data_IF_475610875104
#
_entry.id   IF_475610875104
#
_cell.length_a   1.000
_cell.length_b   1.000
_cell.length_c   1.000
_cell.angle_alpha   90.00
_cell.angle_beta   90.00
_cell.angle_gamma   90.00
#
_symmetry.space_group_name_H-M   'P 1'
#
loop_
_entity.id
_entity.type
_entity.pdbx_description
1 polymer ?
#
# COMPACT_ATOMS: atom_id res chain seq x y z
N UNK A 1 -18.67 -3.02 -3.68
CA UNK A 1 -18.07 -2.70 -2.33
C UNK A 1 -16.82 -2.76 -2.05
N UNK A 2 -16.11 -2.42 -1.63
CA UNK A 2 -14.53 -2.24 -1.28
C UNK A 2 -14.34 -3.90 -0.75
N UNK A 3 -15.34 -4.02 0.14
CA UNK A 3 -14.72 -5.63 0.35
C UNK A 3 -14.98 -7.03 -0.83
N UNK A 4 -15.71 -6.63 -1.78
CA UNK A 4 -15.91 -7.12 -3.13
C UNK A 4 -14.62 -7.22 -4.11
N UNK A 5 -13.68 -6.01 -4.11
CA UNK A 5 -12.43 -5.72 -4.68
C UNK A 5 -11.43 -6.76 -3.83
N UNK A 6 -11.76 -6.64 -2.50
CA UNK A 6 -11.08 -7.40 -1.49
C UNK A 6 -10.65 -8.65 -2.00
N UNK A 7 -11.98 -9.46 -1.77
CA UNK A 7 -12.41 -11.03 -1.94
C UNK A 7 -11.75 -11.38 -3.88
N UNK A 8 -12.17 -10.83 -4.59
CA UNK A 8 -12.05 -10.66 -5.94
C UNK A 8 -10.18 -10.89 -5.79
N UNK A 9 -9.52 -9.85 -5.57
CA UNK A 9 -8.05 -9.61 -5.25
C UNK A 9 -7.58 -11.17 -4.39
N UNK A 10 -8.24 -11.72 -2.91
CA UNK A 10 -7.85 -12.74 -2.25
C UNK A 10 -7.93 -14.23 -3.31
N UNK A 11 -8.83 -14.10 -3.91
CA UNK A 11 -9.55 -15.36 -5.10
C UNK A 11 -8.79 -15.61 -5.89
N UNK A 12 -8.14 -14.59 -6.49
CA UNK A 12 -6.75 -14.54 -7.78
C UNK A 12 -5.54 -14.97 -7.80
N UNK A 13 -5.56 -14.37 -6.10
CA UNK A 13 -3.86 -14.73 -5.91
C UNK A 13 -3.86 -16.25 -5.23
N UNK A 14 -5.20 -16.64 -4.44
CA UNK A 14 -5.07 -18.16 -4.42
C UNK A 14 -5.50 -18.88 -5.24
N UNK A 15 -6.03 -18.87 -6.43
CA UNK A 15 -6.00 -19.92 -7.90
C UNK A 15 -5.15 -19.19 -8.68
N UNK A 16 -3.93 -18.86 -8.27
CA UNK A 16 -2.57 -18.18 -9.15
C UNK A 16 -1.47 -19.68 -8.51
N UNK A 17 -1.49 -20.49 -9.74
CA UNK A 17 -0.40 -21.29 -9.38
C UNK A 17 0.71 -21.16 -9.29
N UNK A 18 1.45 -19.73 -9.88
CA UNK A 18 2.62 -19.00 -9.45
C UNK A 18 3.03 -18.10 -8.64
N UNK A 19 1.91 -18.54 -7.41
CA UNK A 19 1.90 -17.57 -6.68
C UNK A 19 2.08 -18.97 -4.88
N UNK A 20 2.58 -18.28 -4.24
CA UNK A 20 2.94 -19.31 -2.79
C UNK A 20 2.70 -18.09 -1.73
N UNK A 21 0.79 -18.28 -0.95
CA UNK A 21 0.65 -17.43 0.42
C UNK A 21 1.13 -17.54 1.58
N UNK A 22 1.65 -16.80 2.69
CA UNK A 22 2.13 -17.29 3.85
C UNK A 22 3.53 -17.98 4.16
N UNK A 23 4.34 -17.75 3.48
CA UNK A 23 5.74 -18.65 3.52
C UNK A 23 6.48 -18.28 4.54
N UNK A 24 6.31 -17.03 4.17
CA UNK A 24 7.89 -16.08 5.07
C UNK A 24 6.80 -15.20 5.73
N UNK A 25 6.17 -14.77 5.71
CA UNK A 25 5.95 -13.62 6.99
C UNK A 25 5.85 -14.48 8.24
N UNK A 26 6.66 -13.70 9.49
CA UNK A 26 6.45 -13.86 11.02
C UNK A 26 4.97 -13.71 11.03
N UNK A 27 3.75 -12.86 9.84
CA UNK A 27 2.53 -12.39 10.36
C UNK A 27 2.27 -13.70 10.50
N UNK A 28 0.88 -14.03 11.07
CA UNK A 28 0.31 -14.94 10.78
C UNK A 28 -0.90 -14.09 10.19
N UNK A 29 -1.05 -15.17 8.54
CA UNK A 29 -2.10 -14.50 7.66
C UNK A 29 -3.66 -14.76 8.32
N UNK A 30 -4.11 -13.64 8.18
CA UNK A 30 -5.54 -13.36 8.73
C UNK A 30 -6.38 -12.76 7.40
N UNK A 31 -7.17 -13.09 6.59
CA UNK A 31 -7.70 -12.91 5.55
C UNK A 31 -9.67 -13.11 5.55
N UNK A 32 -9.65 -13.57 6.79
CA UNK A 32 -11.29 -13.31 7.28
C UNK A 32 -11.48 -12.05 6.86
N UNK A 33 -12.33 -11.67 6.13
CA UNK A 33 -13.26 -10.27 6.29
C UNK A 33 -14.51 -10.42 6.87
N UNK A 34 -14.62 -10.67 8.15
CA UNK A 34 -16.05 -10.89 9.27
C UNK A 34 -16.10 -9.29 9.12
N UNK A 35 -17.51 -8.71 9.29
CA UNK A 35 -17.77 -7.43 9.12
C UNK A 35 -17.92 -7.41 10.87
N UNK A 36 -17.15 -6.27 11.09
CA UNK A 36 -17.48 -6.24 12.90
C UNK A 36 -18.66 -5.81 12.93
N UNK A 37 -18.51 -6.07 14.29
CA UNK A 37 -20.01 -5.98 15.31
C UNK A 37 -20.64 -4.36 14.90
N UNK A 38 -21.78 -4.23 15.17
CA UNK A 38 -22.41 -3.05 14.90
C UNK A 38 -21.58 -1.72 16.19
N UNK A 39 -21.66 -2.36 17.90
CA UNK A 39 -21.47 -1.94 18.70
C UNK A 39 -19.78 -1.93 18.18
N UNK A 40 -19.28 -2.20 17.72
CA UNK A 40 -17.93 -2.21 17.49
C UNK A 40 -17.55 -0.69 16.57
N UNK A 41 -18.50 -0.54 15.66
CA UNK A 41 -18.26 0.41 14.50
C UNK A 41 -18.71 1.68 15.51
N UNK A 42 -20.19 1.72 16.27
CA UNK A 42 -20.65 2.95 16.97
C UNK A 42 -19.37 3.53 17.29
N UNK A 43 -18.85 2.44 18.32
CA UNK A 43 -17.43 3.24 19.14
C UNK A 43 -16.78 3.91 18.46
N UNK A 44 -16.19 3.33 17.62
CA UNK A 44 -14.83 3.36 16.47
C UNK A 44 -15.13 5.08 16.02
N UNK A 45 -16.97 5.11 15.59
CA UNK A 45 -17.37 6.11 15.02
C UNK A 45 -17.12 7.28 16.31
N UNK A 46 -17.46 7.20 17.41
CA UNK A 46 -17.38 7.83 18.69
C UNK A 46 -15.95 8.59 18.57
N UNK A 47 -14.80 7.78 19.21
CA UNK A 47 -13.80 7.89 19.19
C UNK A 47 -13.05 8.85 17.89
N UNK A 48 -13.48 8.39 16.73
CA UNK A 48 -13.35 9.59 15.36
C UNK A 48 -13.73 11.06 15.21
N UNK A 49 -15.06 11.47 15.90
CA UNK A 49 -15.79 11.77 16.52
C UNK A 49 -15.36 13.06 17.46
N UNK A 50 -15.10 12.43 18.25
CA UNK A 50 -14.13 13.29 19.66
C UNK A 50 -12.94 13.72 19.29
N UNK A 51 -11.98 13.64 18.37
CA UNK A 51 -10.92 14.24 17.42
C UNK A 51 -11.42 14.97 16.59
N UNK A 52 -12.54 15.34 16.17
CA UNK A 52 -13.31 16.25 15.08
C UNK A 52 -13.01 15.87 13.67
N UNK A 53 -12.98 14.13 13.57
CA UNK A 53 -13.20 13.23 12.72
C UNK A 53 -14.30 13.03 12.41
N UNK A 54 -15.31 13.33 10.94
CA UNK A 54 -16.15 13.34 10.36
C UNK A 54 -16.12 11.66 9.64
N UNK A 55 -16.68 10.53 10.26
CA UNK A 55 -16.68 9.54 8.75
C UNK A 55 -18.22 9.19 8.66
N UNK A 56 -18.39 9.27 7.31
CA UNK A 56 -19.69 8.74 6.60
C UNK A 56 -20.06 7.03 7.53
N UNK A 57 -21.36 6.99 7.34
CA UNK A 57 -22.06 5.27 7.59
C UNK A 57 -21.67 4.57 6.11
N UNK A 58 -21.09 4.91 5.26
CA UNK A 58 -20.82 4.37 4.14
C UNK A 58 -18.88 4.23 4.44
N UNK A 59 -18.39 4.87 4.63
CA UNK A 59 -17.10 4.73 5.22
C UNK A 59 -16.88 3.72 5.90
N UNK A 60 -17.68 3.56 6.82
CA UNK A 60 -17.74 2.52 7.65
C UNK A 60 -17.58 1.00 7.23
N UNK A 61 -17.66 0.69 6.22
CA UNK A 61 -17.37 -0.29 5.07
C UNK A 61 -16.02 -0.69 5.20
N UNK A 62 -15.42 0.18 5.28
CA UNK A 62 -13.70 0.05 5.55
C UNK A 62 -13.32 -0.76 6.83
N UNK A 63 -14.01 -0.51 7.82
CA UNK A 63 -13.80 -1.35 9.32
C UNK A 63 -13.61 -2.81 8.77
N UNK A 64 -14.46 -3.36 7.94
CA UNK A 64 -14.75 -4.92 7.43
C UNK A 64 -13.27 -5.44 7.24
N UNK A 65 -12.17 -4.17 6.63
CA UNK A 65 -10.79 -4.58 6.01
C UNK A 65 -10.05 -4.54 7.50
N UNK A 66 -10.33 -4.39 9.03
CA UNK A 66 -9.61 -4.28 9.51
C UNK A 66 -8.56 -5.27 9.85
N UNK A 67 -6.92 -5.59 10.34
CA UNK A 67 -6.57 -6.50 10.75
C UNK A 67 -6.15 -7.67 9.11
N UNK A 68 -6.95 -7.42 8.24
CA UNK A 68 -6.36 -8.34 7.24
C UNK A 68 -5.00 -7.96 7.02
N UNK A 69 -4.08 -9.68 7.28
CA UNK A 69 -2.93 -9.68 6.79
C UNK A 69 -2.71 -10.94 5.43
N UNK A 70 -2.11 -9.82 4.54
CA UNK A 70 -2.27 -11.01 3.46
C UNK A 70 -0.68 -10.88 2.66
N UNK A 71 0.19 -12.22 3.04
CA UNK A 71 1.63 -12.13 2.36
C UNK A 71 1.25 -13.20 1.35
N UNK A 72 2.36 -12.48 0.13
CA UNK A 72 2.67 -13.93 -0.85
C UNK A 72 4.07 -13.35 -1.61
N UNK A 73 4.45 -14.55 -2.41
CA UNK A 73 5.52 -14.66 -2.85
C UNK A 73 5.55 -14.93 -4.23
N UNK A 74 6.53 -14.67 -5.30
CA UNK A 74 6.55 -15.70 -6.64
C UNK A 74 6.74 -16.90 -6.59
N UNK A 75 6.70 -17.88 -7.33
CA UNK A 75 7.64 -18.99 -7.36
C UNK A 75 7.76 -18.94 -8.93
N UNK A 76 8.00 -18.71 -9.54
CA UNK A 76 8.24 -18.35 -11.06
C UNK A 76 9.88 -19.17 -11.29
N UNK A 77 9.91 -20.42 -12.37
CA UNK A 77 10.87 -20.97 -12.44
C UNK A 77 12.05 -20.32 -13.36
N UNK A 78 11.44 -19.00 -14.07
CA UNK A 78 12.23 -18.70 -15.21
C UNK A 78 11.34 -16.77 -14.95
N UNK A 79 12.04 -15.97 -15.24
CA UNK A 79 13.74 -15.87 -15.75
C UNK A 79 14.39 -15.70 -14.07
N UNK A 80 15.84 -15.97 -14.06
CA UNK A 80 16.24 -16.20 -12.60
C UNK A 80 17.38 -15.09 -12.59
N UNK A 81 17.33 -14.59 -13.26
CA UNK A 81 17.87 -12.88 -12.84
C UNK A 81 17.44 -11.59 -13.20
N UNK A 82 15.87 -12.29 -12.58
CA UNK A 82 14.60 -11.38 -11.61
C UNK A 82 14.63 -12.02 -10.20
N UNK A 83 14.83 -10.78 -9.32
CA UNK A 83 14.60 -10.78 -8.19
C UNK A 83 13.00 -11.19 -7.86
N UNK A 84 12.63 -12.38 -6.79
CA UNK A 84 11.17 -12.72 -6.43
C UNK A 84 10.59 -11.34 -6.50
N UNK A 85 9.43 -11.58 -6.85
CA UNK A 85 8.71 -10.33 -6.66
C UNK A 85 7.72 -11.01 -5.77
N UNK A 86 7.74 -10.27 -4.54
CA UNK A 86 6.51 -9.85 -3.51
C UNK A 86 5.53 -9.25 -3.13
N UNK A 87 4.51 -9.73 -2.44
CA UNK A 87 3.32 -8.80 -2.09
C UNK A 87 3.02 -8.77 -0.98
N UNK A 88 1.37 -8.35 -1.04
CA UNK A 88 0.60 -8.47 0.18
C UNK A 88 0.56 -7.10 0.77
N UNK A 89 -0.75 -7.24 2.11
CA UNK A 89 -0.43 -5.72 2.72
C UNK A 89 -1.25 -6.30 4.17
N UNK A 90 -0.73 -5.84 5.22
CA UNK A 90 -1.75 -5.70 6.62
C UNK A 90 -1.72 -4.29 6.66
N UNK A 91 -3.56 -4.52 6.66
CA UNK A 91 -4.55 -3.43 7.30
C UNK A 91 -4.38 -3.09 8.24
N UNK A 92 -4.21 -1.85 9.02
CA UNK A 92 -4.66 -1.87 10.22
C UNK A 92 -6.44 -1.29 10.75
N UNK A 93 -6.40 -0.36 11.14
CA UNK A 93 -7.82 0.32 10.95
C UNK A 93 -7.72 1.40 10.60
N UNK A 94 -8.71 2.20 10.43
CA UNK A 94 -8.72 3.53 10.56
C UNK A 94 -8.78 4.69 11.59
N UNK A 95 -9.03 3.85 12.97
CA UNK A 95 -9.34 4.84 13.70
C UNK A 95 -7.82 5.15 14.33
N UNK A 96 -6.80 3.78 14.49
CA UNK A 96 -5.61 4.14 15.48
C UNK A 96 -4.47 5.15 14.48
N UNK A 97 -4.74 4.79 13.41
CA UNK A 97 -4.04 5.81 12.49
C UNK A 97 -4.14 7.07 12.52
N UNK A 98 -5.50 7.68 12.61
CA UNK A 98 -6.08 8.94 13.23
C UNK A 98 -5.61 9.90 14.03
N UNK A 99 -6.09 8.77 14.96
CA UNK A 99 -6.36 9.16 16.56
C UNK A 99 -4.50 9.07 17.43
N UNK A 100 -4.01 7.98 17.28
CA UNK A 100 -2.68 8.00 18.11
C UNK A 100 -1.27 8.04 17.07
N UNK A 101 -0.87 9.19 18.53
CA UNK A 101 0.41 9.70 18.18
C UNK A 101 1.22 8.53 18.20
N UNK A 102 2.06 9.06 17.30
CA UNK A 102 3.37 7.98 16.54
C UNK A 102 4.17 8.72 16.32
N UNK A 103 5.89 8.62 17.02
CA UNK A 103 7.31 8.97 16.98
C UNK A 103 8.00 8.30 15.49
N UNK A 104 7.09 7.40 15.14
CA UNK A 104 7.93 6.38 14.22
C UNK A 104 8.06 7.25 12.76
N UNK A 105 7.45 8.36 12.06
CA UNK A 105 8.10 8.55 11.33
C UNK A 105 8.71 10.32 11.20
N UNK A 106 9.20 10.25 12.89
CA UNK A 106 9.92 11.59 12.76
C UNK A 106 11.64 11.49 11.95
N UNK A 107 12.03 12.55 11.94
CA UNK A 107 13.08 12.81 10.65
C UNK A 107 12.84 12.02 9.19
N UNK A 108 11.80 11.87 8.92
CA UNK A 108 11.27 11.25 7.37
C UNK A 108 11.50 12.40 6.72
N UNK A 109 11.63 12.51 5.58
CA UNK A 109 12.18 13.57 4.40
C UNK A 109 11.03 13.80 3.44
N UNK A 110 9.93 14.92 3.70
CA UNK A 110 9.10 15.21 2.50
C UNK A 110 10.04 15.08 1.33
N UNK A 111 9.75 14.45 -0.05
CA UNK A 111 10.60 14.51 -1.26
C UNK A 111 10.11 15.68 -1.80
N UNK A 112 8.45 16.01 -1.83
CA UNK A 112 8.28 17.28 -2.52
C UNK A 112 8.20 18.88 -2.21
N UNK A 113 9.16 18.64 -0.99
CA UNK A 113 9.62 19.80 0.38
C UNK A 113 7.94 20.94 0.00
N UNK A 114 6.60 20.18 0.14
CA UNK A 114 5.70 20.88 -0.01
C UNK A 114 4.89 20.89 1.23
N UNK A 115 5.70 20.92 2.35
CA UNK A 115 5.65 20.73 3.81
C UNK A 115 5.69 19.45 4.69
N UNK A 116 5.80 19.95 5.90
CA UNK A 116 6.44 18.47 6.72
C UNK A 116 5.38 17.75 7.55
N UNK A 117 4.98 16.78 7.29
CA UNK A 117 3.92 16.56 7.80
C UNK A 117 4.11 14.59 8.61
N UNK A 118 5.79 14.95 8.93
CA UNK A 118 6.13 13.95 9.27
C UNK A 118 5.33 13.63 11.47
N UNK A 119 5.52 14.38 11.71
CA UNK A 119 4.27 14.05 12.94
C UNK A 119 3.10 14.03 13.23
N UNK A 120 2.14 14.50 11.77
CA UNK A 120 0.79 14.04 11.55
C UNK A 120 0.76 12.70 10.78
N UNK A 121 1.35 11.72 10.36
CA UNK A 121 1.31 10.76 9.58
C UNK A 121 1.18 9.69 10.91
N UNK A 122 0.16 8.44 10.13
CA UNK A 122 -0.14 7.43 10.82
C UNK A 122 -1.00 6.46 9.86
N UNK A 123 0.35 5.50 9.74
CA UNK A 123 0.03 4.07 8.51
C UNK A 123 -1.66 3.38 8.98
N UNK A 124 -2.00 2.97 7.64
CA UNK A 124 -3.42 2.33 7.76
C UNK A 124 -2.99 1.15 6.98
N UNK A 125 -2.18 1.26 6.15
CA UNK A 125 -1.43 0.25 5.07
C UNK A 125 0.30 -0.52 5.35
N UNK A 126 0.68 -1.29 5.44
CA UNK A 126 2.11 -1.49 4.97
C UNK A 126 1.86 -2.74 4.71
N UNK A 127 3.31 -3.48 3.85
CA UNK A 127 3.60 -4.36 3.58
C UNK A 127 3.80 -5.22 4.23
N UNK A 128 3.78 -6.78 4.87
CA UNK A 128 3.99 -7.53 5.68
C UNK A 128 5.30 -7.42 6.10
N UNK A 129 5.30 -8.16 7.40
CA UNK A 129 6.73 -8.61 7.99
C UNK A 129 7.21 -9.92 7.10
N UNK A 130 8.75 -9.19 6.97
CA UNK A 130 9.46 -10.52 5.99
C UNK A 130 9.51 -10.18 4.33
N UNK A 131 8.52 -9.13 3.53
CA UNK A 131 8.53 -8.45 2.44
C UNK A 131 9.34 -7.49 2.64
N UNK A 132 8.84 -6.04 3.33
CA UNK A 132 9.58 -4.67 3.56
C UNK A 132 8.50 -3.81 4.53
N UNK A 133 8.04 -4.20 5.73
CA UNK A 133 7.72 -3.76 6.38
C UNK A 133 8.08 -1.70 6.81
N UNK A 134 8.98 -1.29 5.71
CA UNK A 134 8.93 -0.40 6.39
C UNK A 134 8.52 0.83 5.08
N UNK A 135 7.79 0.40 4.12
CA UNK A 135 6.79 0.59 3.08
C UNK A 135 5.25 0.66 3.86
N UNK A 136 4.58 1.67 3.27
CA UNK A 136 3.32 1.86 4.37
C UNK A 136 2.58 2.96 3.29
N UNK A 137 1.13 3.33 3.37
CA UNK A 137 0.14 4.23 3.20
C UNK A 137 -0.04 4.49 4.09
N UNK A 138 -0.11 6.16 4.53
CA UNK A 138 -0.04 6.49 5.91
C UNK A 138 -1.53 7.85 5.58
N UNK A 139 -2.21 8.34 6.58
CA UNK A 139 -3.05 9.36 6.90
C UNK A 139 -2.01 11.40 6.98
N UNK A 140 -2.17 11.81 6.27
CA UNK A 140 -2.04 12.87 7.04
C UNK A 140 -3.06 13.58 8.22
N UNK A 141 -2.86 13.21 9.30
CA UNK A 141 -3.74 13.55 10.49
C UNK A 141 -4.30 14.90 10.40
N UNK A 142 -5.52 15.18 9.85
CA UNK A 142 -6.37 16.76 9.69
C UNK A 142 -7.67 16.53 10.19
N UNK A 143 -7.90 17.55 11.48
CA UNK A 143 -9.56 17.47 11.65
C UNK A 143 -10.56 17.47 10.46
N UNK A 144 -11.74 17.46 10.37
CA UNK A 144 -12.52 17.43 8.87
C UNK A 144 -13.22 15.89 9.09
N UNK A 145 -13.15 15.88 7.23
CA UNK A 145 -14.37 15.02 6.34
C UNK A 145 -13.20 13.59 6.40
N UNK A 146 -13.61 12.53 6.54
CA UNK A 146 -12.80 11.45 6.16
C UNK A 146 -12.76 11.38 4.91
N UNK A 147 -12.21 10.71 4.02
CA UNK A 147 -10.28 10.41 4.05
C UNK A 147 -10.02 11.79 3.94
N UNK A 148 -8.73 11.73 4.93
CA UNK A 148 -7.84 13.23 4.79
C UNK A 148 -7.00 12.72 3.77
N UNK A 149 -5.82 13.59 3.40
CA UNK A 149 -4.98 13.52 2.52
C UNK A 149 -3.98 12.50 3.01
N UNK A 150 -3.60 11.75 2.07
CA UNK A 150 -2.44 10.36 2.27
C UNK A 150 -1.01 10.86 1.62
N UNK A 151 -0.40 9.80 2.19
CA UNK A 151 1.17 10.01 1.52
C UNK A 151 1.34 8.41 1.79
N UNK A 152 2.70 8.05 0.69
CA UNK A 152 3.21 7.15 0.48
C UNK A 152 4.38 6.89 1.63
N UNK A 153 4.89 6.19 2.24
CA UNK A 153 5.80 6.67 3.49
C UNK A 153 6.91 5.31 3.09
N UNK A 154 8.19 5.42 2.68
CA UNK A 154 9.01 4.80 2.73
C UNK A 154 10.06 4.86 3.65
N UNK A 155 9.91 4.37 4.91
CA UNK A 155 10.41 4.49 6.25
C UNK A 155 11.64 3.88 6.13
N UNK A 156 12.53 2.91 5.43
CA UNK A 156 13.27 2.04 4.99
C UNK A 156 14.50 3.06 4.48
N UNK A 157 13.70 3.98 3.57
CA UNK A 157 14.32 5.08 2.35
C UNK A 157 14.51 6.12 3.49
N UNK A 158 14.16 6.39 4.34
CA UNK A 158 13.57 7.89 5.18
C UNK A 158 12.77 8.63 4.78
N UNK A 159 12.01 8.46 3.99
CA UNK A 159 11.24 9.55 3.06
C UNK A 159 9.75 9.45 2.69
N UNK A 160 9.16 10.19 2.40
CA UNK A 160 7.58 10.34 2.37
C UNK A 160 7.12 11.18 1.06
N UNK A 161 6.46 11.10 -0.09
CA UNK A 161 5.32 11.66 -0.46
C UNK A 161 3.94 11.82 -0.49
N UNK A 162 3.05 12.98 -0.61
CA UNK A 162 1.67 13.66 -0.50
C UNK A 162 1.78 12.58 -2.16
N UNK A 163 0.71 11.73 -2.22
CA UNK A 163 -0.39 10.89 -3.19
C UNK A 163 -1.49 11.69 -3.51
N UNK A 164 -1.31 12.11 -5.37
CA UNK A 164 -2.24 12.70 -5.92
C UNK A 164 -3.84 12.20 -6.02
N UNK A 165 -4.17 11.22 -4.87
CA UNK A 165 -5.10 10.75 -5.13
C UNK A 165 -5.69 10.48 -3.81
N UNK A 166 -7.00 9.70 -3.27
CA UNK A 166 -7.37 9.49 -1.98
C UNK A 166 -7.48 8.54 -1.31
N UNK A 167 -8.09 7.86 -0.30
CA UNK A 167 -8.12 6.47 0.37
C UNK A 167 -8.95 5.44 -0.40
N UNK A 168 -9.74 6.48 -0.85
CA UNK A 168 -10.25 4.96 -1.72
C UNK A 168 -9.79 4.71 -2.80
N UNK A 169 -9.42 5.46 -3.59
CA UNK A 169 -8.59 5.02 -4.99
C UNK A 169 -7.29 4.36 -4.59
N UNK A 170 -6.59 4.49 -2.88
CA UNK A 170 -5.37 3.74 -2.68
C UNK A 170 -5.64 2.76 -2.54
N UNK A 171 -6.85 2.23 -1.69
CA UNK A 171 -7.46 0.74 -1.39
C UNK A 171 -7.64 -0.13 -3.01
N UNK A 172 -8.27 0.81 -3.81
CA UNK A 172 -8.46 0.50 -5.33
C UNK A 172 -7.44 -0.57 -5.42
N UNK A 173 -6.50 0.48 -5.87
CA UNK A 173 -5.33 -0.05 -6.42
C UNK A 173 -4.39 -0.44 -5.58
N UNK A 174 -4.14 -0.29 -4.62
CA UNK A 174 -3.83 -2.31 -3.30
C UNK A 174 -4.24 -2.87 -4.43
N UNK A 175 -5.40 -3.59 -3.94
CA UNK A 175 -6.06 -4.73 -4.71
C UNK A 175 -6.03 -4.86 -6.20
N UNK A 176 -6.10 -4.08 -7.25
CA UNK A 176 -5.65 -3.92 -8.41
C UNK A 176 -3.84 -4.50 -8.78
N UNK A 177 -3.46 -4.00 -7.76
CA UNK A 177 -1.82 -4.24 -7.60
C UNK A 177 -1.44 -5.26 -7.09
N UNK A 178 -2.65 -6.04 -6.19
CA UNK A 178 -1.90 -6.87 -5.08
C UNK A 178 -0.87 -6.66 -3.99
N UNK A 179 -0.94 -5.71 -4.47
CA UNK A 179 0.10 -5.18 -2.63
C UNK A 179 1.54 -5.47 -3.51
N UNK A 180 2.05 -5.72 -4.72
CA UNK A 180 2.83 -5.80 -4.77
C UNK A 180 3.97 -4.99 -4.22
N UNK A 181 5.14 -5.59 -3.70
CA UNK A 181 6.15 -4.20 -2.90
C UNK A 181 6.78 -3.21 -4.15
N UNK A 182 6.08 -1.91 -3.76
CA UNK A 182 6.74 -0.76 -4.44
C UNK A 182 5.51 -0.40 -5.54
N UNK A 183 3.99 -1.15 -5.54
CA UNK A 183 3.24 -0.57 -6.21
C UNK A 183 3.02 1.03 -6.22
N UNK A 184 3.14 1.45 -5.17
CA UNK A 184 2.72 2.95 -4.98
C UNK A 184 4.01 3.55 -5.99
N UNK A 185 5.34 3.12 -6.31
CA UNK A 185 6.08 4.13 -7.32
C UNK A 185 5.14 4.51 -8.28
N UNK A 186 4.21 3.06 -8.79
CA UNK A 186 3.84 3.48 -10.50
C UNK A 186 2.94 4.92 -10.43
N UNK A 187 2.32 5.54 -9.48
CA UNK A 187 1.35 6.57 -9.06
C UNK A 187 1.63 8.07 -8.21
N UNK A 188 3.61 7.81 -8.13
CA UNK A 188 4.28 9.16 -7.09
C UNK A 188 4.97 9.42 -8.44
N UNK A 189 5.68 10.42 -8.32
CA UNK A 189 6.48 11.38 -9.41
C UNK A 189 7.71 10.64 -8.77
N UNK A 190 8.23 10.00 -9.31
CA UNK A 190 9.52 9.35 -9.46
C UNK A 190 11.35 10.42 -9.70
N UNK A 191 11.76 11.25 -8.89
CA UNK A 191 12.83 12.14 -9.33
C UNK A 191 14.00 11.59 -8.53
N UNK A 192 15.51 12.22 -9.22
CA UNK A 192 16.53 11.97 -9.06
C UNK A 192 16.92 12.04 -7.49
N UNK A 193 16.51 12.89 -6.54
CA UNK A 193 16.50 13.11 -5.59
C UNK A 193 16.32 11.80 -4.18
N UNK A 194 15.01 10.90 -4.51
CA UNK A 194 15.11 10.01 -4.14
C UNK A 194 16.00 9.38 -3.51
N UNK A 195 15.93 8.61 -2.13
CA UNK A 195 17.08 7.96 -1.38
C UNK A 195 16.77 6.64 -2.10
N UNK A 196 18.29 6.05 -2.41
CA UNK A 196 18.20 4.59 -2.68
C UNK A 196 17.31 4.28 -4.30
N UNK A 197 17.49 5.92 -4.91
CA UNK A 197 16.66 5.50 -6.70
C UNK A 197 16.83 4.04 -7.39
N UNK A 198 18.25 3.71 -7.66
CA UNK A 198 18.27 2.57 -7.88
C UNK A 198 17.54 1.11 -7.90
N UNK A 199 17.14 1.10 -5.74
CA UNK A 199 16.55 0.54 -5.34
C UNK A 199 14.90 0.24 -6.09
N UNK A 200 14.63 1.71 -5.90
CA UNK A 200 13.10 1.54 -6.54
C UNK A 200 12.81 1.62 -7.93
N UNK A 201 13.76 1.53 -9.09
CA UNK A 201 14.08 1.08 -10.48
C UNK A 201 13.54 -0.21 -10.09
N UNK A 202 14.71 -1.09 -9.94
CA UNK A 202 14.76 -2.68 -9.69
C UNK A 202 13.87 -3.34 -9.31
N UNK A 203 12.78 -2.40 -8.14
CA UNK A 203 11.69 -3.23 -7.79
C UNK A 203 10.66 -2.59 -9.17
N UNK A 204 10.59 -1.80 -9.49
CA UNK A 204 9.95 -1.41 -10.73
C UNK A 204 9.97 -1.94 -11.89
N UNK A 205 10.79 -2.60 -12.07
CA UNK A 205 11.74 -3.04 -12.98
C UNK A 205 10.88 -4.74 -12.79
N UNK A 206 11.08 -5.11 -11.56
CA UNK A 206 10.98 -6.52 -11.22
C UNK A 206 9.43 -7.08 -11.34
N UNK A 207 8.56 -5.94 -11.29
CA UNK A 207 7.33 -5.64 -11.25
C UNK A 207 7.25 -5.74 -13.11
N UNK A 208 7.22 -4.81 -13.43
CA UNK A 208 6.98 -4.83 -15.02
C UNK A 208 7.51 -5.86 -16.37
N UNK A 209 8.25 -6.76 -15.15
CA UNK A 209 8.62 -8.29 -16.21
C UNK A 209 7.82 -9.87 -15.37
N UNK A 210 7.79 -9.55 -14.04
CA UNK A 210 6.89 -10.51 -13.56
C UNK A 210 5.17 -10.69 -13.64
N UNK A 211 4.94 -9.67 -13.66
CA UNK A 211 3.12 -9.21 -13.38
C UNK A 211 2.51 -9.83 -14.58
N UNK A 212 3.18 -9.99 -15.25
CA UNK A 212 2.46 -10.12 -16.85
C UNK A 212 2.84 -12.06 -16.90
N UNK A 213 3.70 -12.12 -16.19
CA UNK A 213 4.08 -13.92 -16.45
C UNK A 213 2.91 -14.33 -15.25
N UNK A 214 2.39 -13.72 -13.90
CA UNK A 214 1.81 -14.26 -13.00
C UNK A 214 0.32 -14.61 -13.17
N UNK A 215 -0.07 -12.74 -14.18
CA UNK A 215 -1.53 -12.62 -14.24
C UNK A 215 -1.33 -11.59 -15.80
N UNK A 216 -1.63 -13.28 -16.56
CA UNK A 216 -1.38 -12.99 -18.22
C UNK A 216 -2.71 -12.54 -19.43
N UNK A 217 -4.05 -12.40 -17.82
CA UNK A 217 -5.33 -12.09 -18.69
C UNK A 217 -5.50 -10.50 -18.21
N UNK A 218 -4.30 -10.17 -17.27
CA UNK A 218 -4.47 -8.32 -16.93
C UNK A 218 -3.86 -7.70 -17.99
N UNK A 219 -4.27 -6.51 -17.65
CA UNK A 219 -3.53 -5.17 -19.03
C UNK A 219 -2.56 -4.34 -18.06
N UNK A 220 -1.23 -4.55 -18.05
CA UNK A 220 -0.47 -3.91 -17.56
C UNK A 220 0.46 -3.27 -18.40
N UNK A 221 -0.26 -2.34 -19.41
CA UNK A 221 -0.01 -1.35 -20.58
C UNK A 221 0.87 -0.32 -19.61
N UNK A 222 -0.20 -0.03 -18.09
CA UNK A 222 0.00 1.48 -17.71
C UNK A 222 1.35 1.27 -17.01
N UNK A 223 1.63 -0.20 -16.27
CA UNK A 223 3.18 0.17 -15.47
C UNK A 223 4.37 -0.20 -16.62
N UNK A 224 4.30 -0.96 -17.28
CA UNK A 224 4.90 -1.08 -18.81
C UNK A 224 5.67 0.47 -18.61
N UNK A 225 4.93 0.98 -19.04
CA UNK A 225 5.00 2.75 -20.09
C UNK A 225 5.28 3.53 -18.71
N UNK A 226 4.51 3.02 -17.63
CA UNK A 226 5.23 4.55 -16.69
C UNK A 226 6.58 4.08 -16.44
N UNK A 227 6.74 2.70 -16.30
CA UNK A 227 8.36 2.40 -16.00
C UNK A 227 9.71 3.34 -17.07
N UNK A 228 8.67 2.93 -18.05
CA UNK A 228 9.38 3.99 -19.65
C UNK A 228 9.29 5.27 -19.49
N UNK A 229 8.77 5.86 -19.12
CA UNK A 229 8.74 7.15 -18.70
C UNK A 229 9.33 7.60 -17.89
N UNK A 230 9.71 7.27 -16.85
CA UNK A 230 10.40 7.34 -15.67
C UNK A 230 12.18 6.94 -15.80
N UNK A 231 12.63 5.98 -16.46
CA UNK A 231 13.51 5.39 -17.01
C UNK A 231 14.02 6.82 -18.11
N UNK A 232 13.24 7.56 -19.08
CA UNK A 232 13.24 8.55 -19.95
C UNK A 232 13.82 9.94 -19.27
N UNK A 233 12.79 10.00 -18.08
CA UNK A 233 13.02 11.46 -17.57
C UNK A 233 13.98 11.54 -16.48
N UNK A 234 14.58 10.02 -16.72
CA UNK A 234 15.75 10.72 -15.57
C UNK A 234 17.28 9.53 -16.42
N UNK A 235 16.69 10.48 -17.56
CA UNK A 235 17.99 9.78 -18.84
C UNK A 235 18.73 8.37 -18.32
N UNK A 236 18.14 7.94 -18.64
CA UNK A 236 18.56 6.08 -18.18
C UNK A 236 17.72 4.88 -19.32
N UNK A 237 18.71 3.91 -19.27
CA UNK A 237 18.35 2.57 -20.22
C UNK A 237 17.82 1.57 -19.82
N UNK A 238 17.10 0.85 -20.14
CA UNK A 238 16.87 -0.82 -19.30
C UNK A 238 18.25 -1.33 -19.27
#
# INVERSE_FOLDING_TARGET
MITDKYLQCLKELQNNPNIEIGKYSSDTNYYDCEPPSERFLERRKKELEEENIIISDKDMEYFNLSSIIVNWDDILKEPTDIKVLRGGFVINDITDPLIYPTDYFKNTINIKNDGDYSQQLGWFERLPMGVDDSMRGCFIKEEGNFPPPIVFCNAGGGWYVKIDFDYYKYMELLFENYGFKGWQYFYIDIVKEIPRLDQVLDDMRVAVKTLPLLFPDKDWSYHQKRYQDVLEKLERTE
#
